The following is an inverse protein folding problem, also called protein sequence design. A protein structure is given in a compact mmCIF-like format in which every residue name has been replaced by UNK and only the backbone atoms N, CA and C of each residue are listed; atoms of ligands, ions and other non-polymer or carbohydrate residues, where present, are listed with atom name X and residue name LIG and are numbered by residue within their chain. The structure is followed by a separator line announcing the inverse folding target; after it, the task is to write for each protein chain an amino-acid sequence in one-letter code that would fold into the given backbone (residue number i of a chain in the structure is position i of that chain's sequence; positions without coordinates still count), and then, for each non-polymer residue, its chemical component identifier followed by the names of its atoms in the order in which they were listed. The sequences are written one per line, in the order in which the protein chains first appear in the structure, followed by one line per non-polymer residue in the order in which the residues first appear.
data_IF_025324284152
#
_entry.id   IF_025324284152
#
_cell.length_a   1.000
_cell.length_b   1.000
_cell.length_c   1.000
_cell.angle_alpha   90.00
_cell.angle_beta   90.00
_cell.angle_gamma   90.00
#
_symmetry.space_group_name_H-M   'P 1'
#
loop_
_entity.id
_entity.type
_entity.pdbx_description
1 polymer ?
#
# COMPACT_ATOMS: atom_id res chain seq x y z
N UNK A 1 -2.07 45.51 -37.19
CA UNK A 1 -2.24 45.17 -35.43
C UNK A 1 -1.05 45.48 -35.50
N UNK A 2 -0.96 46.14 -34.11
CA UNK A 2 0.47 47.41 -33.72
C UNK A 2 1.06 45.53 -33.00
N UNK A 3 2.20 45.27 -33.48
CA UNK A 3 2.76 43.92 -32.69
C UNK A 3 2.93 44.12 -30.91
N UNK A 4 2.22 43.39 -30.31
CA UNK A 4 1.89 43.71 -28.76
C UNK A 4 3.75 43.35 -27.99
N UNK A 5 4.82 42.71 -28.54
CA UNK A 5 6.00 42.09 -28.31
C UNK A 5 6.69 42.62 -29.14
N UNK A 6 8.09 42.85 -28.99
CA UNK A 6 9.40 43.21 -29.91
C UNK A 6 9.60 41.79 -31.26
N UNK A 7 10.17 41.72 -32.65
CA UNK A 7 9.67 40.75 -33.41
C UNK A 7 10.51 39.75 -33.41
N UNK A 8 11.78 39.74 -32.08
CA UNK A 8 12.16 38.64 -31.51
C UNK A 8 11.36 37.64 -31.19
N UNK A 9 9.97 37.98 -30.45
CA UNK A 9 9.55 36.84 -29.53
C UNK A 9 8.60 36.15 -30.47
N UNK A 10 8.07 36.59 -32.15
CA UNK A 10 7.78 36.16 -33.31
C UNK A 10 8.51 34.57 -33.70
N UNK A 11 8.59 33.59 -32.73
CA UNK A 11 9.66 32.65 -33.73
C UNK A 11 9.04 30.91 -33.24
N UNK A 12 8.49 29.83 -33.44
CA UNK A 12 8.48 28.87 -33.03
C UNK A 12 8.28 28.47 -32.19
N UNK A 13 10.01 28.47 -31.77
CA UNK A 13 10.47 27.94 -30.35
C UNK A 13 10.10 28.74 -29.41
N UNK A 14 9.70 29.83 -29.55
CA UNK A 14 9.47 31.30 -28.45
C UNK A 14 7.77 30.58 -28.20
N UNK A 15 6.91 30.10 -29.53
CA UNK A 15 5.61 29.87 -28.92
C UNK A 15 5.37 28.31 -28.23
N UNK A 16 5.90 27.84 -28.91
CA UNK A 16 5.98 26.13 -28.49
C UNK A 16 6.07 26.18 -26.71
N UNK A 17 7.38 27.02 -26.53
CA UNK A 17 7.41 27.18 -24.95
C UNK A 17 6.54 28.08 -24.56
N UNK A 18 5.73 29.15 -25.47
CA UNK A 18 4.60 29.47 -24.31
C UNK A 18 3.41 28.33 -24.20
N UNK A 19 3.36 28.07 -26.00
CA UNK A 19 2.41 26.63 -25.05
C UNK A 19 2.50 26.12 -24.21
N UNK A 20 3.32 25.56 -24.11
CA UNK A 20 3.61 24.45 -22.73
C UNK A 20 3.49 25.15 -21.41
N UNK A 21 4.08 26.85 -21.39
CA UNK A 21 3.88 27.48 -20.11
C UNK A 21 2.77 27.34 -20.14
N UNK A 22 1.66 27.81 -20.65
CA UNK A 22 0.35 28.23 -20.67
C UNK A 22 -0.77 26.97 -19.77
N UNK A 23 -0.24 26.08 -20.71
CA UNK A 23 -0.75 24.57 -20.72
C UNK A 23 -0.85 24.14 -18.98
N UNK A 24 0.33 24.43 -19.02
CA UNK A 24 0.69 23.88 -17.49
C UNK A 24 0.39 24.38 -16.28
N UNK A 25 0.33 25.94 -16.79
CA UNK A 25 -0.32 26.63 -16.04
C UNK A 25 -1.68 27.25 -15.43
N UNK A 26 -2.56 26.37 -16.39
CA UNK A 26 -3.75 26.74 -16.65
C UNK A 26 -3.82 24.79 -15.56
N UNK A 27 -3.42 23.92 -16.32
CA UNK A 27 -3.70 23.11 -15.10
C UNK A 27 -3.49 23.07 -13.61
N UNK A 28 -2.57 24.02 -13.59
CA UNK A 28 -2.05 24.22 -11.85
C UNK A 28 -3.23 24.51 -11.71
N UNK A 29 -3.57 25.59 -11.83
CA UNK A 29 -4.63 26.36 -11.44
C UNK A 29 -6.04 25.61 -11.44
N UNK A 30 -6.18 24.78 -12.36
CA UNK A 30 -7.16 23.36 -12.07
C UNK A 30 -7.29 23.01 -11.46
N UNK A 31 -6.38 21.87 -11.16
CA UNK A 31 -6.17 20.83 -9.76
C UNK A 31 -6.21 21.73 -8.95
N UNK A 32 -5.58 23.07 -8.26
CA UNK A 32 -5.72 23.80 -7.54
C UNK A 32 -7.13 24.22 -6.88
N UNK A 33 -7.82 24.16 -8.18
CA UNK A 33 -9.54 24.47 -7.46
C UNK A 33 -10.11 23.12 -7.48
N UNK A 34 -9.59 22.04 -7.89
CA UNK A 34 -10.21 21.04 -7.24
C UNK A 34 -9.86 20.42 -5.98
N UNK A 35 -8.36 20.47 -5.38
CA UNK A 35 -7.88 20.09 -4.32
C UNK A 35 -8.70 21.47 -3.51
N UNK A 36 -9.04 22.55 -3.67
CA UNK A 36 -9.54 23.44 -2.74
C UNK A 36 -11.00 22.91 -2.79
N UNK A 37 -11.27 22.63 -3.00
CA UNK A 37 -12.85 22.12 -3.53
C UNK A 37 -13.35 20.41 -2.82
N UNK A 38 -12.91 19.53 -2.88
CA UNK A 38 -12.62 18.30 -2.77
C UNK A 38 -12.58 18.48 -1.29
N UNK A 39 -12.30 19.26 0.00
CA UNK A 39 -11.74 18.98 1.18
C UNK A 39 -10.94 17.42 1.74
N UNK A 40 -10.59 16.77 1.46
CA UNK A 40 -9.89 15.59 1.11
C UNK A 40 -8.47 15.99 0.88
N UNK A 41 -7.60 15.54 1.90
CA UNK A 41 -6.32 15.61 1.43
C UNK A 41 -5.67 14.15 0.59
N UNK A 42 -5.38 14.40 -0.78
CA UNK A 42 -4.94 13.08 -1.49
C UNK A 42 -2.60 13.46 -1.72
N UNK A 43 -2.58 12.94 -1.36
CA UNK A 43 -0.89 12.03 -0.88
C UNK A 43 -0.35 13.18 -1.84
N UNK A 44 -0.99 12.66 -3.26
CA UNK A 44 -0.02 12.53 -4.28
C UNK A 44 -0.16 13.58 -5.42
N UNK A 45 -1.25 14.22 -5.22
CA UNK A 45 -2.43 15.20 -5.92
C UNK A 45 -1.44 16.93 -5.91
N UNK A 46 -0.77 17.10 -4.57
CA UNK A 46 0.24 18.16 -4.59
C UNK A 46 1.66 17.94 -5.34
N UNK A 47 1.89 16.19 -5.30
CA UNK A 47 3.46 16.53 -6.21
C UNK A 47 3.29 16.99 -7.23
N UNK A 48 1.51 16.36 -8.03
CA UNK A 48 1.72 16.50 -9.51
C UNK A 48 1.43 18.26 -9.30
N UNK A 49 0.24 18.39 -8.94
CA UNK A 49 0.27 19.81 -8.97
C UNK A 49 1.72 20.84 -8.53
N UNK A 50 2.29 20.84 -7.27
CA UNK A 50 3.79 21.20 -6.94
C UNK A 50 5.06 21.24 -7.21
N UNK A 51 5.05 20.03 -8.09
CA UNK A 51 6.34 19.73 -8.52
C UNK A 51 6.15 19.65 -9.75
N UNK A 52 5.44 18.32 -10.25
CA UNK A 52 6.00 17.92 -11.88
C UNK A 52 5.21 19.08 -12.80
N UNK A 53 4.02 19.93 -12.65
CA UNK A 53 3.38 20.28 -13.73
C UNK A 53 4.11 22.11 -13.53
N UNK A 54 4.82 22.46 -12.30
CA UNK A 54 6.01 23.64 -12.04
C UNK A 54 7.39 23.12 -13.12
N UNK A 55 7.71 22.04 -13.02
CA UNK A 55 8.80 21.17 -13.76
C UNK A 55 8.14 21.91 -15.58
N UNK A 56 7.48 21.59 -16.05
CA UNK A 56 6.97 21.93 -17.03
C UNK A 56 6.44 22.59 -17.51
N UNK A 57 6.07 23.54 -16.83
CA UNK A 57 5.84 25.43 -16.80
C UNK A 57 7.06 26.37 -17.12
N UNK A 58 8.55 25.63 -15.72
CA UNK A 58 9.58 26.25 -15.98
C UNK A 58 10.27 25.68 -17.41
N UNK A 59 10.51 24.62 -17.99
CA UNK A 59 10.97 24.26 -19.21
C UNK A 59 10.54 25.24 -19.99
N UNK A 60 9.13 25.53 -20.01
CA UNK A 60 8.44 26.49 -20.91
C UNK A 60 9.18 27.51 -20.86
N UNK A 61 9.38 28.19 -20.00
CA UNK A 61 9.44 29.75 -19.76
C UNK A 61 10.92 29.53 -20.56
N UNK A 62 12.02 28.35 -19.84
CA UNK A 62 12.97 28.32 -20.51
C UNK A 62 13.25 28.23 -22.17
N UNK A 63 12.46 27.42 -22.54
CA UNK A 63 11.77 27.14 -24.17
C UNK A 63 12.08 28.94 -24.64
N UNK A 64 11.35 29.56 -24.06
CA UNK A 64 10.81 31.02 -24.53
C UNK A 64 12.17 31.76 -24.52
N UNK A 65 12.84 31.56 -23.32
CA UNK A 65 14.28 32.52 -23.30
C UNK A 65 15.28 31.78 -24.88
N UNK A 66 15.49 30.25 -24.61
CA UNK A 66 16.16 29.83 -25.80
C UNK A 66 15.21 30.30 -26.98
N UNK A 67 14.28 30.33 -27.88
CA UNK A 67 14.09 30.68 -28.68
C UNK A 67 14.04 32.79 -28.79
N UNK A 68 13.77 33.19 -27.70
CA UNK A 68 14.61 34.82 -27.80
C UNK A 68 16.19 34.75 -28.25
N UNK A 69 16.86 34.27 -27.39
CA UNK A 69 18.51 34.25 -27.67
C UNK A 69 18.82 33.48 -29.12
N UNK A 70 18.24 32.65 -29.37
CA UNK A 70 18.41 31.91 -30.57
C UNK A 70 17.44 33.07 -31.97
N UNK A 71 17.01 33.79 -31.70
CA UNK A 71 16.10 34.93 -32.72
C UNK A 71 17.14 35.87 -32.67
N UNK A 72 17.55 36.34 -31.51
CA UNK A 72 18.54 37.55 -31.05
C UNK A 72 20.20 37.44 -32.00
N UNK A 73 20.32 36.14 -31.79
CA UNK A 73 21.78 35.52 -32.43
C UNK A 73 21.23 35.72 -33.56
N UNK A 74 20.69 35.23 -34.66
CA UNK A 74 20.43 35.01 -36.06
C UNK A 74 20.26 36.74 -36.78
N UNK A 75 19.36 37.27 -36.04
CA UNK A 75 19.18 38.78 -36.18
C UNK A 75 20.48 39.47 -36.50
N UNK A 76 21.63 38.74 -35.74
CA UNK A 76 22.38 39.67 -35.22
C UNK A 76 23.70 39.22 -36.37
N UNK A 77 23.76 38.03 -36.89
CA UNK A 77 23.99 37.52 -38.36
C UNK A 77 23.42 38.44 -39.39
N UNK A 78 22.89 38.94 -39.81
CA UNK A 78 22.17 39.01 -41.15
C UNK A 78 21.24 37.98 -41.41
N UNK A 79 20.80 37.02 -40.35
CA UNK A 79 19.98 36.42 -40.73
C UNK A 79 18.58 36.77 -40.71
N UNK A 80 17.57 37.87 -41.64
CA UNK A 80 16.06 37.90 -41.22
C UNK A 80 15.33 37.04 -41.28
N UNK A 81 14.15 37.05 -40.83
CA UNK A 81 12.97 36.01 -41.28
C UNK A 81 12.25 36.89 -42.43
N UNK A 82 12.58 36.68 -43.52
CA UNK A 82 11.57 36.93 -44.43
C UNK A 82 10.09 36.84 -44.88
N UNK A 83 9.70 35.75 -43.65
CA UNK A 83 8.76 34.92 -43.79
C UNK A 83 7.21 35.94 -42.87
N UNK A 84 6.38 36.19 -43.48
CA UNK A 84 5.23 36.58 -42.74
C UNK A 84 4.97 35.85 -41.77
N UNK A 85 5.16 35.63 -40.88
CA UNK A 85 4.47 35.40 -39.87
C UNK A 85 2.82 34.93 -39.40
N UNK A 86 1.98 33.59 -39.45
CA UNK A 86 0.37 33.72 -39.17
C UNK A 86 -0.07 35.41 -38.62
N UNK A 87 -0.44 36.41 -39.53
CA UNK A 87 -1.38 37.21 -39.31
C UNK A 87 -2.13 36.69 -38.89
N UNK A 88 -3.05 36.91 -37.75
CA UNK A 88 -4.31 36.87 -36.93
C UNK A 88 -4.70 38.18 -36.89
N UNK A 89 -5.72 37.82 -37.85
CA UNK A 89 -6.60 39.49 -37.99
C UNK A 89 -8.12 38.89 -37.27
N UNK A 90 -8.58 39.18 -35.91
CA UNK A 90 -9.55 38.98 -35.28
C UNK A 90 -10.68 39.91 -35.87
N UNK A 91 -10.77 40.94 -36.82
CA UNK A 91 -12.21 41.71 -37.25
C UNK A 91 -12.29 41.09 -38.44
N UNK A 92 -11.59 39.61 -39.32
CA UNK A 92 -12.16 38.98 -40.09
C UNK A 92 -12.38 38.17 -39.56
N UNK A 93 -14.05 37.66 -39.98
CA UNK A 93 -15.05 36.88 -39.26
C UNK A 93 -14.63 35.50 -39.23
N UNK A 94 -13.81 34.68 -40.18
CA UNK A 94 -13.69 33.51 -40.53
C UNK A 94 -12.71 33.20 -40.12
N UNK A 95 -11.39 33.86 -39.77
CA UNK A 95 -10.19 33.67 -38.50
C UNK A 95 -10.63 34.16 -37.13
N UNK A 96 -11.81 35.15 -36.93
CA UNK A 96 -12.49 35.29 -35.59
C UNK A 96 -12.96 33.74 -35.01
N UNK A 97 -13.99 33.40 -36.06
CA UNK A 97 -14.50 31.74 -35.88
C UNK A 97 -13.75 30.72 -35.38
N UNK A 98 -12.48 30.89 -36.48
CA UNK A 98 -11.37 29.50 -36.04
C UNK A 98 -10.66 29.66 -35.15
N UNK A 99 -10.25 30.81 -34.62
CA UNK A 99 -9.76 31.36 -33.35
C UNK A 99 -10.39 30.95 -32.23
N UNK A 100 -11.49 31.36 -32.24
CA UNK A 100 -12.55 31.02 -30.84
C UNK A 100 -12.98 29.54 -31.00
N UNK A 101 -13.41 29.05 -32.04
CA UNK A 101 -13.44 27.47 -32.31
C UNK A 101 -12.19 26.50 -31.78
N UNK A 102 -11.24 26.68 -32.39
CA UNK A 102 -9.55 26.34 -32.21
C UNK A 102 -9.25 26.23 -30.47
N UNK A 103 -9.76 27.34 -29.89
CA UNK A 103 -9.31 28.32 -28.55
C UNK A 103 -10.12 27.33 -27.68
N UNK A 104 -11.74 27.18 -27.56
CA UNK A 104 -12.73 27.08 -27.30
C UNK A 104 -13.07 24.92 -27.04
N UNK A 105 -12.54 24.83 -28.38
CA UNK A 105 -11.75 23.10 -28.50
C UNK A 105 -10.66 22.55 -27.66
N UNK A 106 -9.86 23.48 -27.49
CA UNK A 106 -8.64 23.25 -26.94
C UNK A 106 -8.75 23.11 -25.80
N UNK A 107 -9.59 24.36 -24.98
CA UNK A 107 -9.60 24.40 -23.75
C UNK A 107 -10.45 23.32 -22.92
N UNK A 108 -11.78 22.58 -24.12
CA UNK A 108 -12.42 21.84 -23.55
C UNK A 108 -11.97 20.48 -23.41
N UNK A 109 -10.96 20.10 -24.34
CA UNK A 109 -10.14 19.19 -24.46
C UNK A 109 -9.55 18.97 -23.49
N UNK A 110 -8.46 20.06 -23.07
CA UNK A 110 -7.34 20.13 -21.96
C UNK A 110 -8.35 20.09 -20.66
N UNK A 111 -9.80 20.56 -20.36
CA UNK A 111 -10.12 20.37 -19.17
C UNK A 111 -10.87 19.11 -19.21
N UNK A 112 -11.42 18.47 -20.19
CA UNK A 112 -11.36 16.69 -20.26
C UNK A 112 -10.60 16.00 -20.29
N UNK A 113 -9.82 15.84 -20.79
CA UNK A 113 -8.17 15.28 -20.01
C UNK A 113 -8.03 15.50 -18.80
N UNK A 114 -7.95 16.42 -18.43
CA UNK A 114 -7.24 16.91 -17.43
C UNK A 114 -8.16 16.20 -16.46
N UNK A 115 -9.49 16.66 -16.17
CA UNK A 115 -10.89 15.84 -15.51
C UNK A 115 -10.13 14.22 -15.86
N UNK A 116 -10.45 13.85 -16.65
CA UNK A 116 -10.20 12.20 -17.01
C UNK A 116 -9.02 11.84 -16.28
N UNK A 117 -7.99 12.20 -16.69
CA UNK A 117 -6.54 11.65 -15.85
C UNK A 117 -6.66 12.02 -14.08
N UNK A 118 -7.24 12.84 -14.09
CA UNK A 118 -7.18 13.02 -12.06
C UNK A 118 -8.51 11.70 -12.15
N UNK A 119 -9.30 11.79 -12.50
CA UNK A 119 -10.57 10.25 -12.63
C UNK A 119 -9.78 9.13 -12.19
N UNK A 120 -8.90 9.28 -13.48
CA UNK A 120 -8.05 7.77 -13.63
C UNK A 120 -6.92 7.27 -12.34
N UNK A 121 -6.25 9.01 -11.94
CA UNK A 121 -5.59 8.70 -10.74
C UNK A 121 -5.99 8.08 -9.38
N UNK A 122 -7.11 8.60 -9.41
CA UNK A 122 -8.04 8.58 -8.35
C UNK A 122 -8.66 7.40 -8.11
N UNK A 123 -9.14 6.76 -9.06
CA UNK A 123 -9.36 5.10 -9.23
C UNK A 123 -8.02 4.55 -8.73
N UNK A 124 -6.99 4.70 -9.31
CA UNK A 124 -5.60 3.93 -9.45
C UNK A 124 -4.93 3.87 -7.99
N UNK A 125 -5.92 4.58 -7.17
CA UNK A 125 -5.00 5.08 -5.32
C UNK A 125 -6.30 4.04 -4.70
N UNK A 126 -7.40 3.62 -4.99
CA UNK A 126 -8.47 3.03 -4.55
C UNK A 126 -8.57 1.48 -4.20
N UNK A 127 -9.19 1.21 -3.06
CA UNK A 127 -8.95 -0.02 -2.33
C UNK A 127 -9.79 -0.71 -3.41
N UNK A 128 -10.50 -0.59 -4.41
CA UNK A 128 -11.34 -1.07 -5.33
C UNK A 128 -10.18 -1.62 -6.38
N UNK A 129 -9.44 -0.51 -7.16
CA UNK A 129 -8.53 -0.86 -7.92
C UNK A 129 -7.43 -1.68 -7.44
N UNK A 130 -6.98 -1.79 -6.45
CA UNK A 130 -5.79 -2.63 -5.52
C UNK A 130 -6.21 -4.01 -4.87
N UNK A 131 -7.71 -4.04 -4.74
CA UNK A 131 -7.61 -5.00 -3.87
C UNK A 131 -8.77 -5.98 -5.32
N UNK A 132 -9.26 -5.62 -5.91
CA UNK A 132 -10.83 -6.09 -6.69
C UNK A 132 -10.39 -6.56 -8.36
N UNK A 133 -9.63 -5.92 -9.25
CA UNK A 133 -8.79 -5.43 -10.46
C UNK A 133 -8.38 -7.00 -10.50
N UNK A 134 -7.28 -6.88 -9.96
CA UNK A 134 -6.72 -8.51 -9.75
C UNK A 134 -6.76 -9.58 -9.08
N UNK A 135 -8.50 -9.69 -9.11
CA UNK A 135 -9.00 -10.70 -7.96
C UNK A 135 -8.56 -11.88 -7.78
N UNK A 136 -7.96 -12.45 -9.04
CA UNK A 136 -7.60 -14.14 -8.48
C UNK A 136 -6.09 -14.27 -7.40
N UNK A 137 -5.04 -13.49 -7.50
CA UNK A 137 -3.89 -12.88 -6.47
C UNK A 137 -4.19 -11.90 -5.15
N UNK A 138 -5.48 -11.30 -5.48
CA UNK A 138 -5.13 -10.26 -4.80
C UNK A 138 -6.83 -11.10 -3.27
N UNK A 139 -7.56 -11.56 -3.69
CA UNK A 139 -8.45 -12.02 -3.19
C UNK A 139 -8.20 -12.18 -1.49
N UNK A 140 -7.21 -13.36 -1.27
CA UNK A 140 -6.82 -13.22 0.11
C UNK A 140 -6.52 -12.01 0.84
N UNK A 141 -5.86 -10.94 0.14
CA UNK A 141 -4.95 -10.00 0.78
C UNK A 141 -6.03 -9.08 1.41
N UNK A 142 -7.08 -8.58 -0.03
CA UNK A 142 -8.18 -8.13 0.25
C UNK A 142 -9.52 -8.74 1.33
N UNK A 143 -9.55 -9.80 0.90
CA UNK A 143 -11.15 -10.66 2.04
C UNK A 143 -10.08 -10.31 3.93
N UNK A 144 -9.41 -10.59 3.69
CA UNK A 144 -8.30 -10.11 5.27
C UNK A 144 -8.84 -8.93 5.64
N UNK A 145 -8.23 -8.03 4.56
CA UNK A 145 -8.62 -6.50 4.71
C UNK A 145 -9.56 -6.00 5.15
N UNK A 146 -10.60 -6.45 4.79
CA UNK A 146 -11.95 -6.04 4.84
C UNK A 146 -12.82 -5.98 6.61
N UNK A 147 -11.81 -7.41 6.83
CA UNK A 147 -12.45 -7.70 8.18
C UNK A 147 -10.88 -7.16 9.24
N UNK A 148 -10.34 -6.63 9.01
CA UNK A 148 -9.23 -6.18 9.97
C UNK A 148 -9.61 -4.49 10.51
N UNK A 149 -8.83 -3.97 11.72
CA UNK A 149 -8.85 -3.30 12.40
C UNK A 149 -8.70 -1.75 11.20
N UNK A 150 -8.20 -2.19 10.28
CA UNK A 150 -7.45 -1.09 9.39
C UNK A 150 -8.11 -1.70 7.65
N UNK A 151 -9.67 -2.16 8.00
CA UNK A 151 -10.59 -2.04 7.35
C UNK A 151 -11.10 -0.72 6.55
N UNK A 152 -10.82 0.81 7.09
CA UNK A 152 -11.05 1.51 6.53
C UNK A 152 -10.11 2.75 6.36
N UNK A 153 -8.41 2.29 6.22
CA UNK A 153 -7.58 2.95 5.74
C UNK A 153 -7.48 2.13 4.49
N UNK A 154 -7.18 3.28 3.78
CA UNK A 154 -7.38 2.78 1.92
C UNK A 154 -5.46 2.18 2.15
N UNK A 155 -5.98 1.21 0.98
CA UNK A 155 -4.82 0.43 0.80
C UNK A 155 -3.13 1.70 0.42
N UNK A 156 -3.20 2.52 -0.31
CA UNK A 156 -2.27 3.20 -0.59
C UNK A 156 -1.65 4.01 0.74
N UNK A 157 -2.27 4.12 1.60
CA UNK A 157 -2.05 5.12 3.05
C UNK A 157 -0.72 3.73 3.61
N UNK A 158 -0.46 3.11 3.34
CA UNK A 158 0.49 1.86 3.80
C UNK A 158 1.49 1.62 2.56
N UNK A 159 0.76 0.98 1.57
CA UNK A 159 1.51 0.65 0.40
C UNK A 159 2.09 1.83 -0.70
N UNK A 160 2.15 2.98 -0.58
CA UNK A 160 2.75 3.67 -1.62
C UNK A 160 3.57 4.72 -0.68
N UNK A 161 2.62 5.15 0.31
CA UNK A 161 3.75 5.87 1.23
C UNK A 161 4.12 7.48 0.73
N UNK A 162 3.63 8.24 1.65
CA UNK A 162 3.74 9.84 0.88
C UNK A 162 5.29 10.28 0.84
N UNK A 163 5.14 11.10 -0.61
CA UNK A 163 6.65 11.89 -0.75
C UNK A 163 6.91 11.28 -2.53
N UNK A 164 7.26 11.98 -3.33
CA UNK A 164 7.23 11.92 -4.54
C UNK A 164 8.41 10.74 -4.98
N UNK A 165 9.50 10.48 -4.52
CA UNK A 165 9.89 9.38 -4.64
C UNK A 165 9.47 7.80 -4.55
N UNK A 166 8.42 7.41 -3.35
CA UNK A 166 7.84 6.66 -3.55
C UNK A 166 6.47 6.46 -3.95
N UNK A 167 6.21 7.62 -4.90
CA UNK A 167 4.95 7.72 -5.92
C UNK A 167 5.70 7.26 -6.95
N UNK A 168 6.90 7.49 -7.50
CA UNK A 168 7.50 7.30 -8.73
C UNK A 168 7.37 5.30 -8.38
N UNK A 169 8.31 5.47 -7.51
CA UNK A 169 8.88 3.71 -7.25
C UNK A 169 7.05 2.85 -7.47
N UNK A 170 6.61 3.22 -6.62
CA UNK A 170 4.93 2.63 -6.60
C UNK A 170 4.39 2.85 -7.93
N UNK A 171 4.42 3.47 -9.01
CA UNK A 171 3.63 3.32 -10.01
C UNK A 171 5.12 2.49 -11.09
N UNK A 172 6.03 2.41 -10.73
CA UNK A 172 6.94 1.73 -11.88
C UNK A 172 6.94 0.07 -11.39
N UNK A 173 6.70 -0.13 -10.06
CA UNK A 173 6.47 -1.65 -9.25
C UNK A 173 5.17 -1.74 -9.45
N UNK A 174 3.82 -1.39 -9.52
CA UNK A 174 2.63 -1.28 -10.03
C UNK A 174 1.79 -1.85 -11.05
N UNK A 175 3.44 -1.02 -12.63
CA UNK A 175 2.98 -1.07 -14.08
C UNK A 175 3.87 -2.91 -14.11
N UNK A 176 4.69 -3.67 -13.50
CA UNK A 176 5.48 -4.56 -13.23
C UNK A 176 4.48 -5.46 -12.72
N UNK A 177 3.88 -5.34 -11.57
CA UNK A 177 3.08 -5.99 -11.05
C UNK A 177 1.43 -6.54 -12.04
N UNK A 178 1.21 -5.58 -12.62
CA UNK A 178 0.48 -5.79 -13.71
C UNK A 178 0.91 -6.70 -14.73
N UNK A 179 1.94 -6.37 -15.21
CA UNK A 179 2.49 -7.29 -16.24
C UNK A 179 3.45 -8.82 -15.91
N UNK A 180 3.14 -8.83 -14.39
CA UNK A 180 3.40 -10.27 -13.78
C UNK A 180 2.01 -10.84 -13.91
N UNK A 181 1.07 -10.06 -13.68
CA UNK A 181 -0.67 -10.84 -13.38
C UNK A 181 -0.80 -11.23 -15.30
N UNK A 182 -0.72 -10.16 -16.05
CA UNK A 182 -1.03 -10.43 -17.19
C UNK A 182 -0.43 -11.70 -17.95
N UNK A 183 0.70 -11.87 -17.54
CA UNK A 183 1.81 -12.69 -18.68
C UNK A 183 2.13 -13.95 -16.92
N UNK A 184 1.22 -14.17 -15.90
CA UNK A 184 1.40 -14.91 -15.60
C UNK A 184 2.78 -15.48 -14.68
N UNK A 185 3.62 -14.70 -14.20
CA UNK A 185 4.57 -14.39 -13.63
C UNK A 185 5.18 -14.31 -12.59
N UNK A 186 4.43 -14.78 -11.84
CA UNK A 186 4.74 -14.25 -10.31
C UNK A 186 4.44 -16.37 -9.71
N UNK A 187 4.76 -16.40 -8.36
CA UNK A 187 4.94 -17.57 -7.47
C UNK A 187 3.80 -17.96 -6.96
N UNK A 188 3.66 -18.76 -6.63
CA UNK A 188 3.01 -19.71 -5.68
C UNK A 188 2.80 -20.20 -4.89
N UNK A 189 2.81 -20.17 -3.19
CA UNK A 189 2.04 -19.11 -2.92
C UNK A 189 3.14 -17.48 -3.27
N UNK A 190 2.57 -16.01 -3.30
CA UNK A 190 3.29 -15.07 -3.24
C UNK A 190 3.43 -14.60 -1.48
N UNK A 191 5.27 -14.37 -2.06
CA UNK A 191 5.84 -13.89 -0.60
C UNK A 191 5.78 -12.90 0.26
N UNK A 192 4.91 -12.81 1.56
CA UNK A 192 5.68 -11.15 2.32
C UNK A 192 6.57 -10.48 1.67
N UNK A 193 5.63 -9.64 1.19
CA UNK A 193 7.24 -8.42 0.71
C UNK A 193 7.86 -7.65 1.47
N UNK A 194 8.53 -8.29 2.34
CA UNK A 194 9.36 -7.76 3.69
C UNK A 194 10.20 -7.10 3.24
N UNK A 195 11.23 -7.27 1.97
CA UNK A 195 11.70 -6.22 1.48
C UNK A 195 11.35 -5.00 0.83
N UNK A 196 10.08 -5.41 0.69
CA UNK A 196 9.73 -3.68 -0.37
C UNK A 196 8.52 -3.33 0.70
N UNK A 197 8.39 -3.75 1.92
CA UNK A 197 7.58 -2.80 3.04
C UNK A 197 8.20 -1.38 2.93
N UNK A 198 7.75 -0.28 3.36
CA UNK A 198 8.32 1.31 3.63
C UNK A 198 8.75 0.93 5.23
N UNK A 199 9.82 2.09 5.35
CA UNK A 199 9.77 2.11 6.75
C UNK A 199 8.91 2.31 7.27
N UNK A 200 8.28 2.25 8.93
CA UNK A 200 7.69 2.25 9.98
C UNK A 200 7.34 3.94 9.92
N UNK A 201 8.59 4.82 9.82
CA UNK A 201 8.29 6.11 10.63
C UNK A 201 7.03 6.62 9.44
N UNK A 202 7.41 6.16 8.12
CA UNK A 202 6.92 6.59 7.56
C UNK A 202 5.33 6.07 6.93
N UNK A 203 5.20 4.68 7.53
CA UNK A 203 3.56 4.43 7.55
C UNK A 203 2.52 4.50 8.92
N UNK A 204 3.22 3.26 9.49
CA UNK A 204 2.89 2.81 10.86
C UNK A 204 3.28 4.01 11.79
N UNK A 205 3.67 4.87 12.18
CA UNK A 205 3.99 6.22 12.88
C UNK A 205 3.25 7.19 12.45
N UNK A 206 2.76 7.88 11.53
CA UNK A 206 1.61 8.86 10.81
C UNK A 206 0.41 8.66 11.58
N UNK A 207 0.19 7.01 12.48
CA UNK A 207 -0.87 7.09 13.52
C UNK A 207 -0.64 6.64 14.54
N UNK A 208 0.79 5.63 14.48
CA UNK A 208 0.24 5.15 15.48
C UNK A 208 2.34 5.77 16.23
N UNK A 209 2.20 6.77 16.75
CA UNK A 209 3.33 7.05 17.65
C UNK A 209 3.95 6.29 18.70
N UNK A 210 5.21 5.99 18.47
CA UNK A 210 6.31 5.30 19.26
C UNK A 210 6.85 5.90 20.51
N UNK A 211 5.98 7.08 20.63
CA UNK A 211 6.00 8.00 22.44
C UNK A 211 4.67 8.14 22.83
N UNK A 212 3.87 6.99 22.50
CA UNK A 212 2.23 6.86 23.21
C UNK A 212 2.53 5.27 24.21
N UNK A 213 2.58 5.82 25.27
CA UNK A 213 2.56 4.92 25.94
C UNK A 213 1.05 3.33 26.53
N UNK A 214 1.41 2.32 25.57
CA UNK A 214 0.21 1.37 25.78
C UNK A 214 -0.01 0.79 27.06
N UNK A 215 -0.56 0.82 27.63
CA UNK A 215 -1.03 0.01 28.82
C UNK A 215 -1.36 -1.50 29.44
N UNK A 216 -1.43 -2.45 29.93
CA UNK A 216 -1.79 -3.34 29.68
C UNK A 216 -3.08 -3.93 29.01
N UNK A 217 -3.08 -4.95 28.07
CA UNK A 217 -4.38 -5.84 27.83
C UNK A 217 -4.77 -7.35 28.45
N UNK A 218 -6.08 -7.05 29.00
CA UNK A 218 -6.54 -8.46 28.89
C UNK A 218 -6.40 -9.48 28.06
N UNK A 219 -5.40 -10.20 27.53
CA UNK A 219 -5.67 -11.67 26.51
C UNK A 219 -6.24 -12.32 27.25
N UNK A 220 -7.32 -13.46 26.41
CA UNK A 220 -7.99 -13.81 26.56
C UNK A 220 -8.18 -15.47 25.28
N UNK A 221 -8.21 -16.61 25.47
CA UNK A 221 -8.40 -17.37 24.41
C UNK A 221 -8.66 -18.51 24.91
N UNK A 222 -9.61 -19.02 24.38
CA UNK A 222 -10.11 -20.43 24.49
C UNK A 222 -9.74 -21.14 23.40
N UNK A 223 -9.74 -22.57 24.01
CA UNK A 223 -8.92 -23.84 23.29
C UNK A 223 -9.88 -24.80 23.16
N UNK A 224 -9.93 -25.87 22.36
CA UNK A 224 -10.83 -27.04 22.25
C UNK A 224 -9.53 -28.29 21.79
N UNK A 225 -9.92 -29.41 22.85
CA UNK A 225 -8.74 -30.09 22.42
C UNK A 225 -9.26 -31.10 21.85
N UNK A 226 -8.08 -31.56 20.93
CA UNK A 226 -8.71 -32.98 19.96
C UNK A 226 -9.12 -33.83 20.40
N UNK A 227 -9.92 -34.25 20.98
CA UNK A 227 -10.41 -35.33 21.96
C UNK A 227 -11.81 -35.56 21.37
N UNK A 228 -12.70 -36.59 22.17
CA UNK A 228 -14.36 -37.02 21.48
C UNK A 228 -15.19 -35.88 21.70
N UNK A 229 -14.56 -35.24 23.08
CA UNK A 229 -15.80 -34.37 23.48
C UNK A 229 -15.12 -33.14 23.91
N UNK A 230 -14.23 -32.74 22.83
CA UNK A 230 -13.78 -31.09 22.25
C UNK A 230 -13.42 -30.57 23.37
N UNK A 231 -13.03 -31.32 24.50
CA UNK A 231 -12.50 -30.82 25.92
C UNK A 231 -12.49 -29.11 25.88
N UNK A 232 -12.57 -28.01 26.68
CA UNK A 232 -12.68 -26.52 26.28
C UNK A 232 -11.43 -26.47 27.78
N UNK A 233 -10.07 -25.42 26.84
CA UNK A 233 -9.60 -24.90 28.07
C UNK A 233 -9.27 -23.45 27.72
N UNK A 234 -9.21 -22.69 29.05
CA UNK A 234 -9.14 -21.62 28.60
C UNK A 234 -7.46 -20.70 29.10
N UNK A 235 -7.08 -20.12 28.46
CA UNK A 235 -6.10 -18.86 29.25
C UNK A 235 -6.41 -17.12 29.23
N UNK A 236 -5.88 -16.80 30.44
CA UNK A 236 -6.47 -15.44 30.25
C UNK A 236 -5.10 -15.06 30.88
N UNK A 237 -4.61 -14.17 30.23
CA UNK A 237 -3.46 -13.48 30.99
C UNK A 237 -3.36 -11.56 30.92
N UNK A 238 -2.78 -11.35 31.40
CA UNK A 238 -2.51 -9.47 31.55
C UNK A 238 -1.19 -9.43 30.83
N UNK A 239 -1.59 -9.49 29.30
CA UNK A 239 -0.24 -8.72 28.38
C UNK A 239 0.47 -7.44 28.29
N UNK A 240 1.42 -6.77 29.06
CA UNK A 240 1.71 -5.98 29.41
C UNK A 240 3.09 -5.41 27.66
N UNK A 241 2.07 -4.43 27.59
CA UNK A 241 2.63 -3.42 25.68
C UNK A 241 3.20 -3.18 25.63
N UNK A 242 3.65 -1.97 27.14
CA UNK A 242 4.29 -1.22 27.34
C UNK A 242 5.03 -0.49 26.32
N UNK A 243 5.98 0.29 26.17
CA UNK A 243 6.30 0.99 24.95
C UNK A 243 5.99 2.63 25.23
N UNK A 244 7.13 3.38 24.72
CA UNK A 244 6.76 5.07 24.86
C UNK A 244 7.66 5.85 25.77
N UNK A 245 7.86 6.67 25.90
CA UNK A 245 8.53 7.74 27.24
C UNK A 245 8.24 7.03 28.30
N UNK A 246 9.22 7.27 29.23
CA UNK A 246 9.47 7.10 30.58
C UNK A 246 8.72 8.32 31.36
N UNK A 247 8.81 9.53 31.52
CA UNK A 247 7.98 10.22 31.79
C UNK A 247 6.20 9.65 32.00
N UNK A 248 5.80 9.14 30.58
CA UNK A 248 4.11 8.65 30.62
C UNK A 248 4.04 7.54 31.27
N UNK A 249 4.94 6.37 31.74
CA UNK A 249 4.93 5.53 31.99
C UNK A 249 6.21 4.63 32.29
N UNK A 250 6.19 3.14 32.64
CA UNK A 250 7.45 2.66 33.31
C UNK A 250 7.57 2.26 31.62
N UNK A 251 9.36 2.13 30.93
CA UNK A 251 9.60 1.60 29.64
C UNK A 251 9.86 0.15 30.08
N UNK A 252 8.87 -1.08 30.40
CA UNK A 252 8.65 -2.17 30.42
C UNK A 252 7.72 -2.62 29.42
N UNK A 253 7.80 -3.99 29.28
CA UNK A 253 6.50 -4.57 28.16
C UNK A 253 7.48 -5.62 26.99
N UNK A 254 6.68 -5.66 26.20
CA UNK A 254 6.82 -6.62 24.76
C UNK A 254 7.21 -5.80 24.01
N UNK A 255 6.82 -4.57 24.13
CA UNK A 255 7.39 -3.65 22.75
C UNK A 255 8.46 -2.90 22.83
N UNK A 256 9.47 -3.68 23.11
CA UNK A 256 11.10 -3.27 23.89
C UNK A 256 11.61 -1.85 22.73
N UNK A 257 11.41 -2.15 21.48
CA UNK A 257 11.68 -1.14 20.28
C UNK A 257 11.20 0.12 20.08
N UNK A 258 9.98 0.01 20.53
CA UNK A 258 9.28 1.40 20.72
C UNK A 258 9.53 2.23 21.78
N UNK A 259 10.37 1.60 22.69
CA UNK A 259 11.00 2.18 23.64
C UNK A 259 11.92 3.33 23.02
N UNK A 260 11.95 4.74 22.83
CA UNK A 260 12.65 5.95 22.70
C UNK A 260 13.87 5.70 23.37
N UNK A 261 13.77 5.26 24.66
CA UNK A 261 15.21 4.82 25.74
C UNK A 261 16.06 3.61 24.96
N UNK A 262 15.50 3.36 23.96
CA UNK A 262 16.46 1.99 23.36
C UNK A 262 16.30 1.95 21.81
N UNK A 263 17.81 1.57 21.08
CA UNK A 263 17.41 1.26 19.83
C UNK A 263 17.75 -0.44 19.67
N UNK A 264 17.11 -1.20 19.10
CA UNK A 264 17.23 -2.34 19.03
C UNK A 264 17.92 -2.56 17.45
N UNK A 265 19.20 -3.51 17.44
CA UNK A 265 19.58 -4.03 16.24
C UNK A 265 19.98 -5.03 16.28
N UNK A 266 19.07 -5.94 14.43
CA UNK A 266 19.68 -7.43 14.77
C UNK A 266 19.84 -7.64 13.48
N UNK A 267 20.89 -8.72 13.14
CA UNK A 267 21.23 -9.61 12.30
C UNK A 267 20.52 -11.12 11.60
N UNK A 268 20.03 -10.91 10.54
CA UNK A 268 19.44 -12.16 10.10
C UNK A 268 19.98 -13.00 9.18
N UNK A 269 19.86 -14.60 9.10
CA UNK A 269 20.56 -14.75 7.86
C UNK A 269 19.55 -15.92 7.03
N UNK A 270 18.22 -15.44 6.79
CA UNK A 270 17.23 -15.79 5.89
C UNK A 270 16.30 -14.74 5.46
N UNK A 271 15.83 -15.26 4.32
CA UNK A 271 15.10 -14.13 3.33
C UNK A 271 13.56 -13.72 4.30
N UNK A 272 13.17 -14.11 4.82
CA UNK A 272 11.69 -13.63 6.02
C UNK A 272 12.60 -13.59 7.35
N UNK A 273 13.34 -13.48 7.62
CA UNK A 273 14.40 -12.38 9.04
C UNK A 273 13.70 -13.24 9.93
N UNK A 274 13.40 -14.84 10.24
CA UNK A 274 13.39 -15.52 11.30
C UNK A 274 14.37 -16.08 11.80
N UNK A 275 16.06 -16.37 11.11
CA UNK A 275 16.69 -16.68 11.86
C UNK A 275 17.60 -16.03 12.57
N UNK A 276 17.67 -14.86 13.53
CA UNK A 276 18.18 -13.96 13.87
C UNK A 276 19.41 -14.24 15.41
N UNK A 277 20.80 -14.79 14.63
CA UNK A 277 21.77 -15.27 15.36
C UNK A 277 22.11 -13.93 16.26
N UNK A 278 21.92 -12.85 15.70
CA UNK A 278 22.26 -11.52 16.93
C UNK A 278 21.41 -10.67 16.81
N UNK A 279 21.70 -10.08 18.33
CA UNK A 279 20.93 -8.99 18.74
C UNK A 279 21.86 -7.87 19.45
N UNK A 280 21.77 -6.32 19.10
CA UNK A 280 22.30 -5.18 19.68
C UNK A 280 21.24 -4.59 20.34
N UNK A 281 21.07 -4.44 21.43
CA UNK A 281 20.78 -3.04 22.47
C UNK A 281 21.73 -2.24 22.43
N UNK A 282 21.19 -1.10 22.46
CA UNK A 282 21.90 0.01 22.81
C UNK A 282 20.83 1.38 23.63
N UNK A 283 20.72 1.62 24.98
CA UNK A 283 20.19 2.09 25.69
C UNK A 283 20.51 3.54 25.55
N UNK A 284 19.77 4.82 26.14
CA UNK A 284 19.83 5.99 26.36
C UNK A 284 20.92 6.75 26.72
N UNK A 285 21.88 5.70 27.11
CA UNK A 285 23.29 6.25 27.79
C UNK A 285 24.41 5.78 26.89
N UNK A 286 23.74 5.15 25.76
CA UNK A 286 24.56 4.53 24.90
C UNK A 286 25.06 3.63 25.13
N UNK A 287 25.09 2.93 25.99
CA UNK A 287 25.71 1.52 26.95
C UNK A 287 24.96 0.79 25.62
N UNK A 288 25.87 -0.48 25.27
CA UNK A 288 25.43 -1.26 24.22
C UNK A 288 25.28 -2.76 24.83
N UNK A 289 24.41 -3.45 24.18
CA UNK A 289 24.03 -5.12 25.09
C UNK A 289 23.69 -5.57 24.08
N UNK A 290 24.98 -6.85 23.63
CA UNK A 290 24.94 -7.55 22.65
C UNK A 290 24.42 -8.89 22.93
N UNK A 291 23.46 -9.62 22.39
CA UNK A 291 22.88 -11.25 22.62
C UNK A 291 23.13 -12.11 21.20
N UNK A 292 23.50 -13.38 21.44
CA UNK A 292 24.57 -14.17 20.64
C UNK A 292 23.32 -15.13 20.57
N UNK A 293 22.81 -16.00 19.54
CA UNK A 293 22.44 -17.57 19.61
C UNK A 293 23.55 -18.53 20.57
N UNK A 294 22.65 -19.23 21.29
CA UNK A 294 23.49 -20.37 21.64
C UNK A 294 23.35 -21.70 20.84
N UNK A 295 22.58 -21.79 19.98
CA UNK A 295 22.36 -22.80 18.79
C UNK A 295 23.03 -22.59 17.63
N UNK A 296 23.12 -21.15 16.83
CA UNK A 296 23.56 -20.60 15.68
C UNK A 296 24.93 -20.14 16.03
N UNK A 297 26.07 -20.82 15.20
CA UNK A 297 27.31 -20.19 14.96
C UNK A 297 27.03 -18.88 14.13
N UNK A 298 27.93 -18.03 14.79
CA UNK A 298 27.85 -16.97 13.73
C UNK A 298 28.91 -15.82 13.34
N UNK A 299 29.75 -15.80 12.56
CA UNK A 299 30.91 -14.73 12.63
C UNK A 299 30.63 -12.97 12.13
N UNK A 300 30.45 -12.53 13.46
CA UNK A 300 30.08 -11.08 13.52
C UNK A 300 31.02 -10.05 12.22
N UNK A 301 32.26 -11.21 12.38
CA UNK A 301 33.08 -9.99 11.65
C UNK A 301 32.42 -10.27 9.66
N UNK A 302 32.22 -10.99 9.46
CA UNK A 302 31.95 -11.61 8.40
C UNK A 302 29.85 -11.85 7.84
N UNK A 303 29.42 -10.80 7.56
CA UNK A 303 27.76 -11.76 7.34
C UNK A 303 27.99 -9.42 6.16
N UNK A 304 26.73 -9.98 5.51
CA UNK A 304 26.49 -9.08 3.87
C UNK A 304 25.47 -7.71 4.99
N UNK A 305 26.21 -6.45 4.90
CA UNK A 305 26.18 -5.24 5.54
C UNK A 305 24.47 -4.88 5.34
N UNK A 306 23.62 -5.50 4.32
CA UNK A 306 22.01 -5.53 4.03
C UNK A 306 21.22 -6.19 4.90
N UNK A 307 22.07 -7.54 6.02
CA UNK A 307 21.44 -8.28 6.67
C UNK A 307 21.14 -7.35 8.02
N UNK A 308 22.09 -6.75 8.13
CA UNK A 308 21.93 -5.80 9.78
C UNK A 308 20.85 -4.68 9.06
N UNK A 309 19.55 -4.64 10.19
CA UNK A 309 18.78 -4.03 10.58
C UNK A 309 18.59 -3.13 11.70
N UNK A 310 18.14 -2.47 11.95
CA UNK A 310 17.30 -1.35 13.00
C UNK A 310 16.18 -2.10 13.06
N UNK A 311 15.50 -2.52 14.25
CA UNK A 311 14.05 -3.08 14.59
C UNK A 311 13.17 -1.98 14.39
N UNK A 312 12.04 -2.11 13.01
CA UNK A 312 11.22 -1.17 13.42
C UNK A 312 10.05 -2.03 13.22
N UNK A 313 8.81 -1.52 13.59
CA UNK A 313 7.08 -2.06 13.38
C UNK A 313 6.67 -3.18 12.57
N UNK A 314 7.17 -3.35 11.59
CA UNK A 314 7.08 -4.08 10.53
C UNK A 314 8.05 -5.40 10.28
N UNK A 315 8.95 -5.73 11.06
CA UNK A 315 9.91 -6.69 11.50
C UNK A 315 8.90 -7.62 12.34
N UNK A 316 8.04 -7.52 13.34
CA UNK A 316 6.77 -7.66 14.12
C UNK A 316 5.27 -7.87 13.75
N UNK A 317 5.21 -6.61 13.14
CA UNK A 317 3.96 -6.40 12.43
C UNK A 317 3.75 -6.25 11.07
N UNK A 318 4.18 -7.34 10.28
CA UNK A 318 4.52 -7.46 8.46
C UNK A 318 3.29 -7.45 7.75
N UNK A 319 2.20 -8.22 8.54
CA UNK A 319 0.63 -8.21 8.16
C UNK A 319 0.18 -7.46 8.78
N UNK A 320 -0.53 -6.40 9.47
CA UNK A 320 -1.56 -5.63 10.54
C UNK A 320 -2.65 -5.70 9.86
N UNK A 321 -3.15 -5.97 8.67
CA UNK A 321 -4.43 -5.64 8.15
C UNK A 321 -5.05 -6.97 7.19
N UNK A 322 -3.87 -7.95 7.15
CA UNK A 322 -4.02 -8.60 6.46
C UNK A 322 -3.73 -10.17 7.47
N UNK A 323 -4.27 -10.66 8.58
CA UNK A 323 -4.37 -11.16 9.27
C UNK A 323 -5.30 -12.83 8.86
N UNK A 324 -4.55 -13.43 8.80
CA UNK A 324 -4.90 -15.03 8.25
C UNK A 324 -5.11 -16.26 9.56
N UNK A 325 -6.01 -16.13 10.09
CA UNK A 325 -5.74 -17.08 10.75
C UNK A 325 -5.79 -18.75 10.51
N UNK A 326 -4.87 -19.68 11.39
CA UNK A 326 -4.49 -20.56 11.19
C UNK A 326 -5.92 -21.39 11.75
N UNK A 327 -5.86 -23.07 10.95
CA UNK A 327 -7.93 -23.31 11.14
C UNK A 327 -7.96 -24.12 12.40
N UNK A 328 -6.97 -24.20 13.15
CA UNK A 328 -7.34 -24.38 15.02
C UNK A 328 -7.93 -23.30 15.37
N UNK A 329 -7.17 -22.34 15.40
CA UNK A 329 -7.40 -20.81 15.80
C UNK A 329 -9.14 -20.48 15.14
N UNK A 330 -9.17 -20.23 14.30
CA UNK A 330 -10.67 -20.61 13.45
C UNK A 330 -11.64 -20.93 14.22
N UNK A 331 -11.45 -22.46 13.94
CA UNK A 331 -12.47 -23.43 14.69
C UNK A 331 -12.46 -23.51 16.25
N UNK A 332 -11.68 -22.83 17.05
CA UNK A 332 -11.86 -22.89 18.17
C UNK A 332 -12.49 -21.40 18.63
N UNK A 333 -12.76 -20.32 18.01
CA UNK A 333 -13.54 -19.46 18.07
C UNK A 333 -15.35 -19.68 17.13
N UNK A 334 -14.85 -20.42 16.29
CA UNK A 334 -16.36 -21.28 15.84
C UNK A 334 -17.18 -21.44 17.06
N UNK A 335 -16.07 -22.42 17.99
CA UNK A 335 -16.86 -23.35 18.59
C UNK A 335 -17.48 -22.49 19.67
N UNK A 336 -16.52 -21.78 20.55
CA UNK A 336 -16.62 -20.76 21.58
C UNK A 336 -17.82 -19.69 21.41
N UNK A 337 -17.97 -19.82 20.18
CA UNK A 337 -19.33 -18.92 19.62
C UNK A 337 -20.57 -19.36 19.51
N UNK A 338 -20.61 -21.00 19.45
CA UNK A 338 -21.85 -21.97 19.45
C UNK A 338 -22.30 -22.24 17.84
N UNK A 339 -21.22 -21.36 17.01
CA UNK A 339 -21.63 -21.49 15.70
C UNK A 339 -21.04 -23.13 15.14
N UNK A 340 -20.62 -23.82 15.88
CA UNK A 340 -20.41 -25.60 15.95
C UNK A 340 -20.87 -25.80 16.82
N UNK A 341 -21.66 -27.12 17.32
CA UNK A 341 -22.23 -27.84 17.96
C UNK A 341 -20.77 -28.56 18.53
N UNK A 342 -19.96 -28.06 19.54
CA UNK A 342 -19.25 -28.56 20.37
C UNK A 342 -19.63 -30.40 21.20
N UNK A 343 -20.73 -30.66 20.93
CA UNK A 343 -21.35 -31.89 21.89
C UNK A 343 -21.07 -33.09 20.46
N UNK A 344 -20.62 -32.42 19.32
CA UNK A 344 -20.62 -33.59 17.68
C UNK A 344 -18.92 -34.38 18.24
N UNK A 345 -18.73 -35.29 18.72
CA UNK A 345 -18.08 -36.15 18.43
C UNK A 345 -16.85 -35.67 17.79
N UNK A 346 -15.48 -35.29 18.35
CA UNK A 346 -14.36 -34.99 17.83
C UNK A 346 -14.23 -34.23 16.42
N UNK A 347 -15.69 -33.20 16.66
CA UNK A 347 -15.45 -31.91 15.50
C UNK A 347 -14.58 -30.91 15.46
N UNK A 348 -13.83 -30.86 16.86
CA UNK A 348 -12.47 -29.68 16.83
C UNK A 348 -11.10 -30.46 15.50
N UNK A 349 -11.13 -31.56 15.76
CA UNK A 349 -10.21 -32.19 15.19
C UNK A 349 -10.73 -32.58 13.69
N UNK A 350 -11.70 -32.91 13.39
CA UNK A 350 -12.33 -33.31 12.23
C UNK A 350 -12.11 -31.96 11.28
N UNK A 351 -12.99 -30.78 11.96
CA UNK A 351 -12.76 -29.94 11.13
C UNK A 351 -11.56 -28.73 11.16
N UNK A 352 -10.38 -29.25 11.82
CA UNK A 352 -8.62 -28.28 11.57
C UNK A 352 -8.40 -29.28 10.72
N UNK A 353 -8.69 -30.57 10.23
CA UNK A 353 -7.75 -31.81 9.64
C UNK A 353 -8.43 -30.83 8.41
N UNK A 354 -9.84 -31.42 7.74
CA UNK A 354 -10.50 -30.92 6.11
C UNK A 354 -10.05 -29.14 6.08
N UNK A 355 -9.88 -28.32 6.92
CA UNK A 355 -9.43 -27.03 6.27
C UNK A 355 -7.54 -27.11 6.07
N UNK A 356 -6.93 -28.14 7.19
CA UNK A 356 -5.70 -28.04 6.59
C UNK A 356 -5.42 -28.74 5.34
N UNK A 357 -6.01 -29.66 4.84
CA UNK A 357 -5.61 -30.43 3.67
C UNK A 357 -5.97 -29.32 2.39
N UNK A 358 -5.06 -29.56 1.45
CA UNK A 358 -5.22 -29.12 -0.11
C UNK A 358 -5.99 -29.06 -0.54
N UNK A 359 -6.53 -28.23 -1.32
CA UNK A 359 -7.56 -27.99 -2.44
C UNK A 359 -7.52 -27.52 -3.64
N UNK A 360 -8.17 -27.53 -4.74
CA UNK A 360 -7.63 -27.23 -5.91
C UNK A 360 -8.10 -26.30 -6.41
N UNK A 361 -9.43 -26.41 -5.79
CA UNK A 361 -10.03 -25.25 -6.15
C UNK A 361 -10.97 -24.62 -4.56
N UNK A 362 -11.70 -23.47 -4.39
CA UNK A 362 -12.66 -23.15 -3.07
C UNK A 362 -13.93 -23.65 -3.27
N UNK A 363 -14.60 -23.94 -4.40
CA UNK A 363 -15.93 -24.88 -4.56
C UNK A 363 -15.67 -26.22 -3.95
N UNK A 364 -14.53 -26.86 -5.14
CA UNK A 364 -14.04 -28.59 -4.40
C UNK A 364 -13.28 -28.49 -3.08
N UNK A 365 -12.94 -27.03 -2.44
CA UNK A 365 -12.65 -27.45 -0.88
C UNK A 365 -14.12 -27.40 -0.08
N UNK A 366 -15.02 -26.50 -0.40
CA UNK A 366 -16.47 -26.22 0.33
C UNK A 366 -17.45 -27.74 -0.13
N UNK A 367 -17.15 -28.46 -1.25
CA UNK A 367 -18.23 -29.64 -1.51
C UNK A 367 -17.06 -30.58 -0.27
N UNK A 368 -16.16 -30.72 -0.17
CA UNK A 368 -15.35 -32.00 -0.23
C UNK A 368 -15.08 -31.74 1.49
N UNK A 369 -15.31 -30.71 1.96
CA UNK A 369 -15.56 -30.55 3.38
C UNK A 369 -16.61 -30.76 4.15
N UNK A 370 -17.88 -30.42 3.43
CA UNK A 370 -19.46 -31.01 3.30
C UNK A 370 -18.90 -32.61 3.67
N UNK A 371 -18.81 -32.59 2.48
CA UNK A 371 -18.40 -34.42 2.51
C UNK A 371 -17.98 -35.49 3.32
N UNK A 372 -16.76 -34.71 3.76
CA UNK A 372 -15.99 -35.43 4.94
C UNK A 372 -16.32 -35.42 5.92
N UNK A 373 -17.25 -34.08 6.47
CA UNK A 373 -17.57 -33.94 7.54
C UNK A 373 -19.00 -34.81 7.87
N UNK A 374 -19.65 -34.76 6.54
CA UNK A 374 -21.20 -35.80 6.92
C UNK A 374 -20.83 -37.16 6.79
N UNK A 375 -19.94 -37.68 6.15
CA UNK A 375 -19.27 -39.04 5.87
C UNK A 375 -18.65 -39.90 6.86
N UNK A 376 -18.29 -38.74 8.09
CA UNK A 376 -17.25 -39.15 9.06
C UNK A 376 -18.42 -39.53 10.25
N UNK A 377 -19.62 -38.34 10.39
CA UNK A 377 -20.50 -38.94 11.64
C UNK A 377 -21.37 -40.08 10.87
N UNK A 378 -21.74 -39.94 9.27
CA UNK A 378 -22.52 -41.11 9.37
C UNK A 378 -22.08 -42.75 9.73
N UNK A 379 -20.76 -42.64 8.65
CA UNK A 379 -19.97 -44.26 8.83
C UNK A 379 -19.50 -44.41 10.56
N UNK A 380 -19.26 -43.28 11.49
CA UNK A 380 -18.43 -43.24 12.60
C UNK A 380 -19.63 -43.20 13.45
N UNK A 381 -20.68 -42.58 13.84
CA UNK A 381 -21.56 -41.77 14.44
C UNK A 381 -23.13 -42.16 14.11
N UNK A 382 -23.71 -42.83 13.80
CA UNK A 382 -24.69 -43.27 12.75
C UNK A 382 -25.65 -42.61 13.78
N UNK A 383 -26.15 -43.02 14.90
CA UNK A 383 -27.24 -42.41 15.89
C UNK A 383 -26.63 -40.43 15.95
N UNK A 384 -25.56 -40.41 16.54
CA UNK A 384 -25.62 -39.00 16.06
C UNK A 384 -25.87 -38.00 14.77
N UNK A 385 -25.69 -38.99 13.64
CA UNK A 385 -26.02 -38.47 12.35
C UNK A 385 -27.50 -37.97 12.28
N UNK A 386 -28.27 -39.39 12.77
CA UNK A 386 -29.10 -39.38 12.48
C UNK A 386 -30.31 -38.37 13.14
N UNK A 387 -29.75 -37.88 14.36
CA UNK A 387 -30.47 -37.04 15.50
C UNK A 387 -29.68 -35.49 15.39
N UNK A 388 -28.90 -35.74 14.74
CA UNK A 388 -27.92 -34.15 14.27
C UNK A 388 -27.78 -33.70 13.35
N UNK A 389 -28.46 -34.29 11.93
CA UNK A 389 -28.03 -34.05 10.75
C UNK A 389 -28.05 -32.66 10.68
N UNK A 390 -28.82 -31.61 10.91
CA UNK A 390 -28.88 -29.77 10.91
C UNK A 390 -27.82 -29.45 11.60
N UNK A 391 -27.08 -29.82 12.63
CA UNK A 391 -25.92 -29.20 13.31
C UNK A 391 -24.37 -30.01 12.46
N UNK A 392 -24.78 -30.97 12.40
CA UNK A 392 -23.55 -31.41 10.95
C UNK A 392 -23.81 -31.18 9.35
N UNK A 393 -25.04 -30.32 9.18
CA UNK A 393 -24.73 -30.21 7.66
C UNK A 393 -24.50 -27.80 8.02
N UNK A 394 -25.05 -27.64 9.18
CA UNK A 394 -24.45 -26.26 9.79
C UNK A 394 -23.13 -26.04 10.30
N UNK A 395 -22.25 -27.18 10.51
CA UNK A 395 -20.69 -27.53 11.01
C UNK A 395 -19.80 -27.13 9.65
#
# INVERSE_FOLDING_TARGET
MKKLFPPIVYNPVTLAGAGIAVVSFGLIIFLFILEFFSGESRPYLGIITFIILPVFLILGLLIIAYGIIRERRRIKKGFERSGKFIVIDLNDVKQRRVVATFTIGTLLLLIFSAFGSYKAFEYSESDEFCGKICHEVMEPEYTAYLTSPHSRVGCVGCHIGSGANWFVKSKISGAYQVYSVLFNKYSKPIPTPVKELRPAEGTCEQCHSPGHFFSEIKYKSDYFLYDEANTKSSISMLLKIGGGNSELGRAEGIHWHMNIANKVEYIHLDNKRNVIPWVKQINSEGKEIIYRSTEIEFDEKNFPEENRRTMDCIDCHNRPSHIYNPADKSINLSLSLDRIDKSLPYIKSVSVDVLETGYSSKQVALDSIRIFITNFYRFNYPEVYKNKLADIEQS
#
